data_IF_281088102864
#
_entry.id   IF_281088102864
#
_cell.length_a   1.000
_cell.length_b   1.000
_cell.length_c   1.000
_cell.angle_alpha   90.00
_cell.angle_beta   90.00
_cell.angle_gamma   90.00
#
_symmetry.space_group_name_H-M   'P 1'
#
loop_
_entity.id
_entity.type
_entity.pdbx_description
1 polymer ?
#
# COMPACT_ATOMS: atom_id res chain seq x y z
N UNK A 1 13.35 18.40 -10.36
CA UNK A 1 12.95 17.00 -9.57
C UNK A 1 13.40 15.88 -10.27
N UNK A 2 13.73 15.07 -9.57
CA UNK A 2 14.75 13.97 -10.11
C UNK A 2 13.44 12.85 -9.90
N UNK A 3 13.76 12.09 -11.11
CA UNK A 3 12.99 10.55 -10.66
C UNK A 3 13.68 9.66 -10.19
N UNK A 4 12.92 9.21 -9.11
CA UNK A 4 13.78 8.30 -8.38
C UNK A 4 12.65 6.24 -8.16
N UNK A 5 11.60 6.88 -8.75
CA UNK A 5 11.29 5.44 -9.44
C UNK A 5 10.05 5.37 -10.20
N UNK A 6 9.23 4.08 -10.37
CA UNK A 6 8.03 3.82 -11.49
C UNK A 6 7.42 2.72 -10.99
N UNK A 7 6.10 2.53 -10.78
CA UNK A 7 5.83 1.49 -10.46
C UNK A 7 4.30 1.66 -11.84
N UNK A 8 3.49 0.79 -11.78
CA UNK A 8 2.43 0.31 -13.21
C UNK A 8 1.55 1.79 -12.54
N UNK A 9 1.10 2.32 -12.12
CA UNK A 9 0.13 3.57 -11.83
C UNK A 9 0.97 4.66 -11.57
N UNK A 10 2.23 5.02 -11.00
CA UNK A 10 3.08 6.67 -10.86
C UNK A 10 4.08 6.38 -11.44
N UNK A 11 4.92 7.58 -11.58
CA UNK A 11 6.00 7.71 -11.68
C UNK A 11 6.04 8.71 -10.39
N UNK A 12 7.48 8.22 -9.66
CA UNK A 12 8.09 9.21 -8.71
C UNK A 12 9.14 9.95 -8.77
N UNK A 13 8.94 11.52 -8.46
CA UNK A 13 9.64 12.15 -8.23
C UNK A 13 9.92 12.79 -6.87
N UNK A 14 11.33 12.64 -6.85
CA UNK A 14 11.86 14.00 -5.72
C UNK A 14 11.57 14.86 -5.40
N UNK A 15 11.20 15.51 -4.64
CA UNK A 15 11.11 17.22 -4.14
C UNK A 15 12.19 17.35 -2.88
N UNK A 16 12.21 18.81 -3.07
CA UNK A 16 13.69 19.70 -1.98
C UNK A 16 13.34 19.38 -0.54
N UNK A 17 12.17 19.05 0.22
CA UNK A 17 11.75 19.08 1.18
C UNK A 17 11.20 18.06 1.69
N UNK A 18 12.08 16.91 1.61
CA UNK A 18 11.64 15.26 2.07
C UNK A 18 10.27 14.98 1.48
N UNK A 19 9.86 15.08 0.42
CA UNK A 19 8.66 15.08 -0.44
C UNK A 19 8.90 14.14 -1.59
N UNK A 20 7.67 13.59 -1.61
CA UNK A 20 8.12 13.09 -3.57
C UNK A 20 6.60 13.68 -3.97
N UNK A 21 7.32 14.35 -5.54
CA UNK A 21 5.53 14.13 -6.29
C UNK A 21 5.37 12.53 -6.78
N UNK A 22 4.27 12.23 -7.01
CA UNK A 22 3.44 10.94 -7.94
C UNK A 22 2.70 11.55 -8.66
N UNK A 23 3.36 11.09 -9.65
CA UNK A 23 2.45 11.62 -11.26
C UNK A 23 2.17 10.53 -12.35
N UNK A 24 0.68 10.13 -12.21
CA UNK A 24 0.35 9.08 -13.11
C UNK A 24 0.97 8.62 -14.42
N UNK A 25 1.03 7.44 -14.77
CA UNK A 25 2.65 6.75 -15.87
C UNK A 25 1.77 7.08 -17.50
N UNK A 26 1.54 6.74 -18.25
CA UNK A 26 1.08 7.05 -19.28
C UNK A 26 0.65 5.58 -19.93
N UNK A 27 -0.55 5.72 -20.45
CA UNK A 27 -1.24 4.37 -20.68
C UNK A 27 -0.54 3.53 -21.62
N UNK A 28 0.31 4.12 -22.71
CA UNK A 28 1.41 3.14 -23.71
C UNK A 28 2.55 2.69 -22.43
N UNK A 29 2.87 3.18 -21.22
CA UNK A 29 3.55 2.25 -20.38
C UNK A 29 2.75 1.35 -19.78
N UNK A 30 1.57 1.59 -19.55
CA UNK A 30 1.01 0.68 -18.59
C UNK A 30 0.55 -0.53 -19.77
N UNK A 31 0.51 -0.18 -20.59
CA UNK A 31 0.04 -1.17 -21.45
C UNK A 31 1.27 -2.09 -21.96
N UNK A 32 2.45 -1.91 -22.15
CA UNK A 32 3.84 -2.20 -22.20
C UNK A 32 4.26 -3.02 -21.60
N UNK A 33 3.45 -2.66 -20.46
CA UNK A 33 4.20 -3.40 -18.75
C UNK A 33 3.55 -4.65 -19.11
N UNK A 34 2.44 -4.58 -18.76
CA UNK A 34 1.60 -5.97 -18.80
C UNK A 34 1.69 -6.69 -19.85
N UNK A 35 1.73 -5.76 -21.43
CA UNK A 35 1.92 -7.32 -22.20
C UNK A 35 2.99 -7.96 -21.90
N UNK A 36 4.39 -7.29 -21.62
CA UNK A 36 5.54 -7.93 -21.65
C UNK A 36 5.45 -8.90 -20.25
N UNK A 37 4.80 -8.89 -18.93
CA UNK A 37 4.48 -9.84 -17.99
C UNK A 37 3.34 -10.91 -18.54
N UNK A 38 2.09 -10.36 -19.82
CA UNK A 38 1.50 -11.27 -20.06
C UNK A 38 2.26 -12.48 -20.79
N UNK A 39 3.11 -12.14 -21.91
CA UNK A 39 4.15 -12.48 -22.61
C UNK A 39 5.51 -13.78 -21.85
N UNK A 40 5.71 -13.34 -20.75
CA UNK A 40 6.67 -14.05 -20.05
C UNK A 40 5.50 -15.10 -19.09
N UNK A 41 4.54 -15.03 -19.11
CA UNK A 41 3.15 -15.74 -18.47
C UNK A 41 2.60 -16.29 -19.50
N UNK A 42 2.85 -17.26 -20.93
CA UNK A 42 2.03 -17.52 -22.11
C UNK A 42 0.87 -16.07 -22.08
N UNK A 43 0.69 -15.86 -23.47
CA UNK A 43 -0.37 -15.11 -23.65
C UNK A 43 -1.74 -15.21 -23.44
N UNK A 44 -1.86 -14.25 -22.80
CA UNK A 44 -3.51 -14.11 -22.30
C UNK A 44 -4.39 -13.14 -22.33
N UNK A 45 -5.01 -12.75 -23.60
CA UNK A 45 -5.60 -11.89 -24.22
C UNK A 45 -6.78 -11.51 -23.13
N UNK A 46 -7.06 -12.31 -21.99
CA UNK A 46 -7.90 -11.72 -21.19
C UNK A 46 -7.09 -10.37 -20.46
N UNK A 47 -6.13 -10.39 -20.30
CA UNK A 47 -5.47 -9.58 -19.59
C UNK A 47 -5.58 -7.95 -20.08
N UNK A 48 -6.07 -7.73 -21.07
CA UNK A 48 -6.28 -6.53 -21.62
C UNK A 48 -7.82 -6.08 -20.76
N UNK A 49 -8.82 -6.59 -20.84
CA UNK A 49 -9.61 -7.06 -20.05
C UNK A 49 -9.79 -6.15 -18.70
N UNK A 50 -8.69 -7.15 -17.99
CA UNK A 50 -8.32 -6.75 -16.58
C UNK A 50 -7.40 -5.47 -16.58
N UNK A 51 -7.19 -4.64 -17.48
CA UNK A 51 -6.61 -3.36 -17.53
C UNK A 51 -7.10 -2.23 -17.00
N UNK A 52 -8.32 -2.42 -17.68
CA UNK A 52 -9.53 -0.89 -17.24
C UNK A 52 -10.27 -0.73 -15.93
N UNK A 53 -10.57 -2.46 -15.51
CA UNK A 53 -10.44 -2.29 -13.73
C UNK A 53 -9.30 -1.95 -13.05
N UNK A 54 -8.20 -2.19 -13.28
CA UNK A 54 -7.31 -1.75 -12.76
C UNK A 54 -6.83 -0.38 -12.18
N UNK A 55 -6.98 -0.02 -13.45
CA UNK A 55 -6.60 1.64 -13.42
C UNK A 55 -8.06 2.76 -12.83
N UNK A 56 -9.53 2.04 -13.07
CA UNK A 56 -10.36 2.99 -12.51
C UNK A 56 -10.39 2.73 -11.43
N UNK A 57 -10.11 1.35 -10.54
CA UNK A 57 -10.21 1.42 -9.08
C UNK A 57 -8.70 1.43 -8.68
N UNK A 58 -7.41 1.97 -8.80
CA UNK A 58 -6.75 3.12 -8.35
C UNK A 58 -7.39 4.46 -8.56
N UNK A 59 -7.67 4.87 -9.33
CA UNK A 59 -8.26 6.24 -9.25
C UNK A 59 -9.06 6.47 -8.67
N UNK A 60 -10.44 5.50 -7.58
CA UNK A 60 -11.30 5.49 -7.65
C UNK A 60 -11.29 5.64 -5.81
N UNK A 61 -9.54 4.88 -5.61
CA UNK A 61 -9.01 4.54 -4.70
C UNK A 61 -8.53 6.25 -4.43
N UNK A 62 -7.84 7.12 -5.19
CA UNK A 62 -7.44 8.15 -4.80
C UNK A 62 -8.64 9.28 -4.83
N UNK A 63 -9.02 9.00 -5.69
CA UNK A 63 -10.32 10.47 -5.35
C UNK A 63 -11.23 9.70 -3.90
N UNK A 64 -11.73 8.56 -3.49
CA UNK A 64 -12.36 8.41 -2.31
C UNK A 64 -10.99 8.73 -1.11
N UNK A 65 -10.17 8.93 -1.22
CA UNK A 65 -8.83 9.14 -0.67
C UNK A 65 -9.07 10.95 -0.41
N UNK A 66 -8.85 11.51 -1.39
CA UNK A 66 -8.83 12.91 -1.81
C UNK A 66 -10.35 13.70 -1.12
N UNK A 67 -11.72 13.18 -1.06
CA UNK A 67 -12.35 13.71 -0.83
C UNK A 67 -12.70 13.49 0.46
N UNK A 68 -11.97 12.35 1.18
CA UNK A 68 -12.31 12.18 2.76
C UNK A 68 -10.62 12.36 3.46
N UNK A 69 -9.79 13.27 2.90
CA UNK A 69 -8.78 13.57 3.33
C UNK A 69 -8.57 14.02 4.83
N UNK A 70 -9.57 14.80 5.21
CA UNK A 70 -10.10 15.75 6.83
C UNK A 70 -10.70 14.70 7.41
N UNK A 71 -10.53 13.50 7.27
CA UNK A 71 -11.97 12.45 8.06
C UNK A 71 -10.64 11.87 8.27
N UNK A 72 -9.54 11.34 7.89
CA UNK A 72 -8.73 10.06 8.05
C UNK A 72 -6.89 11.18 8.71
N UNK A 73 -6.65 10.18 9.41
CA UNK A 73 -5.55 10.82 9.75
C UNK A 73 -4.62 10.26 8.99
N UNK A 74 -3.70 11.58 7.79
CA UNK A 74 -3.00 11.42 6.82
C UNK A 74 -1.53 10.75 7.21
N UNK A 75 -1.06 10.91 8.30
CA UNK A 75 0.15 10.56 8.57
C UNK A 75 0.37 8.94 8.21
N UNK A 76 -0.44 8.11 8.58
CA UNK A 76 -0.82 6.68 8.15
C UNK A 76 -0.50 6.41 6.50
N UNK A 77 -0.65 7.47 5.24
CA UNK A 77 -0.81 7.33 4.53
C UNK A 77 0.11 8.14 3.72
N UNK A 78 1.34 8.91 4.85
CA UNK A 78 2.71 9.79 4.33
C UNK A 78 1.94 11.31 3.55
N UNK A 79 1.13 11.81 4.29
CA UNK A 79 0.54 13.09 4.73
C UNK A 79 0.36 13.42 3.24
N UNK A 80 -0.20 12.81 2.32
CA UNK A 80 -0.40 13.29 0.87
C UNK A 80 -1.28 14.85 0.59
N UNK A 81 -1.05 15.30 -0.21
CA UNK A 81 -1.25 16.40 -0.96
C UNK A 81 -1.76 16.71 -1.82
N UNK A 82 -3.33 16.47 -2.04
CA UNK A 82 -3.53 16.15 -4.10
C UNK A 82 -3.93 17.52 -4.47
N UNK A 83 -3.44 17.09 -5.79
CA UNK A 83 -3.49 18.59 -6.71
C UNK A 83 -5.13 19.04 -7.15
N UNK A 84 -5.12 19.60 -7.08
CA UNK A 84 -7.30 19.72 -7.48
C UNK A 84 -6.97 19.73 -8.94
N UNK A 85 -8.31 18.83 -9.11
CA UNK A 85 -8.46 18.08 -10.46
C UNK A 85 -7.48 17.05 -11.24
N UNK A 86 -6.83 16.66 -10.39
CA UNK A 86 -5.87 15.99 -11.45
C UNK A 86 -5.59 14.83 -10.19
N UNK A 87 -4.90 13.84 -10.48
CA UNK A 87 -4.37 12.42 -10.06
C UNK A 87 -3.13 12.37 -8.99
N UNK A 88 -2.92 13.61 -9.68
CA UNK A 88 -1.14 14.07 -9.00
C UNK A 88 -1.07 14.20 -7.84
N UNK A 89 -0.92 13.70 -6.64
CA UNK A 89 -0.33 13.84 -5.23
C UNK A 89 1.28 13.89 -4.45
N UNK A 90 1.49 14.98 -3.99
CA UNK A 90 2.60 15.02 -3.41
C UNK A 90 2.62 14.17 -1.60
N UNK A 91 3.62 13.55 -1.59
CA UNK A 91 3.52 12.31 -0.10
C UNK A 91 5.04 12.92 0.49
N UNK A 92 5.02 12.69 2.07
CA UNK A 92 6.25 12.40 2.63
C UNK A 92 7.01 10.70 2.05
N UNK A 93 8.47 11.44 1.57
CA UNK A 93 9.60 10.54 1.14
C UNK A 93 9.71 9.62 2.20
N UNK A 94 9.63 8.26 1.73
CA UNK A 94 9.96 7.07 2.39
C UNK A 94 10.94 6.16 1.92
N UNK A 95 11.41 5.23 3.00
CA UNK A 95 12.68 4.71 2.37
C UNK A 95 11.64 2.94 1.97
N UNK A 96 11.17 2.41 1.25
CA UNK A 96 10.81 1.50 0.68
C UNK A 96 10.90 0.22 1.69
N UNK A 97 10.20 -0.61 2.27
CA UNK A 97 10.63 -1.42 3.24
C UNK A 97 11.23 -2.38 2.56
N UNK A 98 11.20 -3.12 1.10
CA UNK A 98 11.86 -3.82 0.34
C UNK A 98 13.34 -3.23 0.65
N UNK A 99 13.61 -1.95 0.17
CA UNK A 99 15.41 -1.40 0.32
C UNK A 99 15.99 -1.59 1.88
N UNK A 100 14.63 -1.22 2.68
CA UNK A 100 15.15 -1.47 4.21
C UNK A 100 15.50 -2.84 5.21
N UNK A 101 14.82 -3.35 4.61
CA UNK A 101 15.32 -4.81 4.81
C UNK A 101 16.48 -5.64 4.29
N UNK A 102 17.12 -4.87 3.60
CA UNK A 102 18.60 -5.57 3.27
C UNK A 102 19.51 -4.52 3.76
N UNK A 103 19.26 -3.26 4.42
CA UNK A 103 20.17 -2.61 4.97
C UNK A 103 20.26 -2.23 6.83
N UNK A 104 19.26 -2.83 7.26
CA UNK A 104 19.37 -3.16 8.41
C UNK A 104 19.25 -4.68 9.15
N UNK A 105 19.47 -4.67 10.71
CA UNK A 105 19.44 -6.01 10.98
C UNK A 105 18.00 -6.30 11.49
N UNK A 106 18.08 -7.66 11.50
CA UNK A 106 17.12 -8.69 11.99
C UNK A 106 15.93 -8.08 12.82
N UNK A 107 16.65 -7.40 14.48
CA UNK A 107 16.06 -7.01 15.33
C UNK A 107 15.29 -6.00 14.93
N UNK A 108 15.38 -4.97 14.20
CA UNK A 108 15.50 -3.47 13.24
C UNK A 108 14.25 -3.89 12.61
N UNK A 109 14.33 -4.62 11.15
CA UNK A 109 13.51 -5.33 10.42
C UNK A 109 12.16 -5.91 11.07
N UNK A 110 12.65 -6.98 12.53
CA UNK A 110 11.04 -7.14 13.17
C UNK A 110 10.47 -6.55 13.77
N UNK A 111 11.24 -5.03 14.08
CA UNK A 111 10.56 -4.06 14.96
C UNK A 111 9.44 -2.98 13.55
N UNK A 112 9.96 -3.28 12.57
CA UNK A 112 8.92 -2.50 11.50
C UNK A 112 8.18 -3.64 10.53
N UNK A 113 8.04 -4.81 11.02
CA UNK A 113 7.07 -5.66 11.18
C UNK A 113 6.22 -5.58 11.85
N UNK A 114 6.34 -5.06 13.26
CA UNK A 114 5.47 -4.40 14.29
C UNK A 114 4.97 -3.43 14.24
N UNK A 115 5.74 -2.71 13.44
CA UNK A 115 5.29 -1.26 13.12
C UNK A 115 4.37 -1.10 12.20
N UNK A 116 4.38 -2.29 11.33
CA UNK A 116 3.92 -2.31 9.58
C UNK A 116 1.81 -2.28 10.48
N UNK A 117 2.22 -3.67 11.44
CA UNK A 117 0.90 -4.26 11.61
C UNK A 117 0.21 -2.89 12.62
N UNK A 118 1.08 -2.26 12.98
CA UNK A 118 0.22 -1.33 13.61
C UNK A 118 -0.14 -0.16 12.81
N UNK A 119 0.17 0.47 11.52
CA UNK A 119 -0.28 1.12 10.61
C UNK A 119 -1.27 0.41 10.01
N UNK A 120 -1.18 -0.69 9.70
CA UNK A 120 -2.22 -1.58 8.77
C UNK A 120 -4.25 -1.23 10.27
N UNK A 121 -3.55 -1.48 11.37
CA UNK A 121 -4.62 -1.74 12.43
C UNK A 121 -5.22 0.43 12.39
N UNK A 122 -4.20 1.57 12.14
CA UNK A 122 -4.55 2.47 12.21
C UNK A 122 -5.35 2.98 10.50
N UNK A 123 -5.02 2.46 9.33
CA UNK A 123 -5.69 2.24 8.10
C UNK A 123 -7.18 1.55 8.43
N UNK A 124 -7.58 0.82 8.94
CA UNK A 124 -8.82 0.15 9.67
C UNK A 124 -9.50 0.86 10.13
N UNK A 125 -8.93 1.70 11.36
CA UNK A 125 -9.73 2.27 12.36
C UNK A 125 -10.03 4.26 11.16
N UNK A 126 -9.55 4.30 10.11
CA UNK A 126 -9.76 5.11 9.09
C UNK A 126 -11.13 4.52 7.78
N UNK A 127 -11.03 3.20 8.32
CA UNK A 127 -11.84 2.52 7.13
C UNK A 127 -11.65 2.51 5.81
N UNK A 128 -10.54 1.71 5.60
CA UNK A 128 -9.70 1.17 4.34
C UNK A 128 -8.36 0.30 4.91
N UNK A 129 -7.97 -0.22 3.66
CA UNK A 129 -6.87 -1.42 3.92
C UNK A 129 -6.16 -1.18 2.98
N UNK A 130 -5.39 -1.68 2.75
CA UNK A 130 -4.55 -2.31 1.20
C UNK A 130 -4.52 -3.53 1.03
N UNK A 131 -5.43 -3.51 -0.62
CA UNK A 131 -6.09 -5.27 -0.83
C UNK A 131 -5.11 -6.05 -1.18
N UNK A 132 -3.63 -5.63 -1.31
CA UNK A 132 -2.84 -6.80 -1.95
C UNK A 132 -1.74 -6.88 -1.27
N UNK A 133 -1.67 -6.60 0.28
CA UNK A 133 -0.89 -6.61 1.65
C UNK A 133 0.66 -6.39 1.15
N UNK A 134 1.11 -6.39 -0.14
CA UNK A 134 2.79 -6.11 -0.59
C UNK A 134 3.58 -5.26 -0.08
N UNK A 135 3.78 -5.12 1.42
CA UNK A 135 4.20 -3.92 2.45
C UNK A 135 5.24 -3.80 1.96
N UNK A 136 5.73 -4.71 1.59
CA UNK A 136 7.40 -4.49 1.23
C UNK A 136 7.36 -3.12 -0.06
N UNK A 137 6.94 -3.47 -1.35
CA UNK A 137 6.91 -2.74 -1.69
C UNK A 137 5.73 -1.34 -1.53
N UNK A 138 4.68 -1.93 -1.10
CA UNK A 138 3.61 -0.58 -0.85
C UNK A 138 3.93 0.31 0.30
N UNK A 139 4.56 -0.21 1.23
CA UNK A 139 4.95 0.42 2.92
C UNK A 139 6.22 1.23 2.51
N UNK A 140 6.34 1.81 3.86
CA UNK A 140 8.21 2.66 3.82
C UNK A 140 8.27 3.13 4.74
N UNK A 141 8.83 3.69 5.52
CA UNK A 141 9.53 4.47 6.56
C UNK A 141 10.50 5.52 5.97
N UNK A 142 9.68 6.47 7.03
CA UNK A 142 9.46 8.30 7.02
C UNK A 142 11.04 8.25 7.75
N UNK A 143 11.76 9.49 7.59
CA UNK A 143 13.08 10.02 8.10
C UNK A 143 12.76 9.87 9.76
N UNK A 144 11.46 10.05 10.26
CA UNK A 144 11.25 9.73 11.60
C UNK A 144 10.65 8.52 12.15
N UNK A 145 11.22 7.76 11.32
CA UNK A 145 11.24 5.94 11.82
C UNK A 145 9.41 5.56 11.30
N UNK A 146 8.47 6.28 11.30
CA UNK A 146 7.33 5.87 11.00
C UNK A 146 7.02 5.35 9.85
N UNK A 147 6.43 3.91 9.69
CA UNK A 147 5.50 2.97 8.78
C UNK A 147 4.90 3.49 8.10
N UNK A 148 4.38 3.86 6.71
CA UNK A 148 3.28 4.67 6.17
C UNK A 148 3.05 3.98 4.98
N UNK A 149 1.77 3.93 4.47
CA UNK A 149 1.52 3.16 3.19
C UNK A 149 1.29 4.04 1.77
N UNK A 150 2.25 3.59 1.60
CA UNK A 150 3.36 4.82 0.40
C UNK A 150 2.75 4.67 -1.02
N UNK A 151 1.84 3.15 -1.31
CA UNK A 151 1.44 3.25 -2.31
C UNK A 151 -0.41 2.83 -2.24
N UNK A 152 -0.86 4.38 -2.37
CA UNK A 152 -2.77 4.68 -2.29
C UNK A 152 -3.18 4.17 -3.10
N UNK A 153 -3.19 3.24 -4.39
CA UNK A 153 -3.47 2.94 -5.30
C UNK A 153 -4.55 1.54 -5.64
N UNK A 154 -4.39 0.67 -4.39
CA UNK A 154 -4.52 -0.34 -4.31
C UNK A 154 -5.72 -0.49 -2.96
N UNK A 155 -6.66 0.24 -2.46
CA UNK A 155 -7.18 0.24 -1.63
C UNK A 155 -8.56 -0.27 -1.40
N UNK A 156 -8.95 -0.88 -0.55
CA UNK A 156 -10.23 -1.74 -0.22
C UNK A 156 -10.97 -0.72 0.81
N UNK A 157 -12.17 -0.21 0.89
CA UNK A 157 -13.38 0.69 1.66
C UNK A 157 -14.32 -0.14 2.37
N UNK A 158 -14.38 -1.40 1.76
CA UNK A 158 -15.44 -2.24 2.39
C UNK A 158 -14.60 -3.24 3.17
N UNK A 159 -15.64 -3.44 4.51
CA UNK A 159 -15.79 -3.81 5.71
C UNK A 159 -15.60 -5.46 5.01
N UNK A 160 -16.50 -6.00 4.30
CA UNK A 160 -16.77 -7.70 4.20
C UNK A 160 -15.98 -8.34 3.30
N UNK A 161 -15.53 -7.16 1.97
CA UNK A 161 -14.19 -7.49 1.11
C UNK A 161 -13.43 -7.73 2.08
N UNK A 162 -12.67 -6.93 2.95
CA UNK A 162 -11.20 -6.69 3.51
C UNK A 162 -11.30 -8.26 4.33
N UNK A 163 -12.57 -8.19 5.01
CA UNK A 163 -13.04 -9.91 5.61
C UNK A 163 -12.29 -11.17 4.78
N UNK A 164 -13.11 -10.96 3.34
CA UNK A 164 -12.55 -12.16 2.66
C UNK A 164 -11.48 -11.96 2.71
N UNK A 165 -10.43 -10.98 2.47
CA UNK A 165 -9.10 -10.89 2.40
C UNK A 165 -8.50 -11.45 3.45
N UNK A 166 -8.59 -10.93 4.51
CA UNK A 166 -8.35 -12.10 5.94
C UNK A 166 -8.58 -13.36 5.96
N UNK A 167 -9.63 -13.89 5.33
CA UNK A 167 -10.02 -15.35 5.54
C UNK A 167 -8.93 -15.71 4.59
N UNK A 168 -8.88 -15.36 3.79
CA UNK A 168 -7.58 -15.62 2.44
C UNK A 168 -6.29 -15.60 3.01
N UNK A 169 -6.22 -15.00 3.64
CA UNK A 169 -4.66 -14.60 4.33
C UNK A 169 -3.83 -14.60 3.25
N UNK A 170 -4.16 -12.97 2.60
CA UNK A 170 -3.87 -12.51 1.19
C UNK A 170 -2.30 -11.92 1.35
N UNK A 171 -1.57 -11.76 2.50
CA UNK A 171 -0.28 -11.31 2.99
C UNK A 171 0.59 -12.58 2.53
N UNK A 172 0.10 -13.86 3.27
CA UNK A 172 0.92 -15.10 2.66
C UNK A 172 1.13 -15.32 0.98
N UNK A 173 0.60 -14.45 0.52
CA UNK A 173 0.58 -15.19 -0.75
C UNK A 173 2.27 -14.64 -1.56
N UNK A 174 2.65 -14.95 -2.69
CA UNK A 174 3.85 -15.15 -3.22
C UNK A 174 4.47 -13.85 -2.84
N UNK A 175 3.78 -12.84 -3.84
CA UNK A 175 4.18 -11.14 -3.90
C UNK A 175 4.75 -10.57 -2.56
N UNK A 176 4.24 -11.23 -1.53
CA UNK A 176 4.30 -10.51 -0.45
C UNK A 176 5.65 -10.51 0.32
N UNK A 177 6.00 -12.26 0.44
CA UNK A 177 6.83 -12.41 0.86
C UNK A 177 8.62 -12.75 -0.29
N UNK A 178 8.45 -12.22 -1.26
CA UNK A 178 9.57 -12.42 -2.51
C UNK A 178 10.26 -11.68 -2.64
N UNK A 179 10.49 -10.50 -1.57
CA UNK A 179 11.32 -9.48 -1.39
C UNK A 179 12.08 -9.95 -0.25
N UNK A 180 11.66 -10.42 0.77
CA UNK A 180 12.03 -10.71 1.85
C UNK A 180 13.09 -11.74 1.77
N UNK A 181 14.68 -11.58 2.28
CA UNK A 181 15.40 -12.55 1.65
C UNK A 181 15.81 -13.38 3.10
N UNK A 182 15.89 -13.03 3.87
CA UNK A 182 15.99 -13.81 5.64
C UNK A 182 14.86 -14.80 5.95
N UNK A 183 14.93 -15.81 5.95
CA UNK A 183 14.13 -16.59 6.29
C UNK A 183 14.02 -16.68 7.34
N UNK A 184 14.01 -16.11 8.62
CA UNK A 184 14.09 -15.73 9.95
C UNK A 184 12.84 -14.67 9.86
N UNK A 185 13.48 -13.52 9.47
CA UNK A 185 12.38 -12.61 9.03
C UNK A 185 11.40 -12.91 8.51
N UNK A 186 11.26 -13.37 7.18
CA UNK A 186 9.92 -14.53 6.62
C UNK A 186 8.78 -15.28 7.64
N UNK A 187 9.68 -16.09 8.66
CA UNK A 187 8.87 -16.66 9.62
C UNK A 187 8.02 -15.85 10.78
N UNK A 188 8.75 -14.49 10.79
CA UNK A 188 8.59 -13.81 11.88
C UNK A 188 7.34 -13.05 11.20
N UNK A 189 7.05 -12.85 10.05
CA UNK A 189 6.15 -12.14 9.59
C UNK A 189 5.22 -12.85 9.54
N UNK A 190 5.08 -14.22 8.97
CA UNK A 190 4.29 -14.92 9.19
C UNK A 190 3.37 -15.34 10.51
N UNK A 191 4.20 -15.45 11.31
CA UNK A 191 3.30 -15.64 13.02
C UNK A 191 2.80 -14.18 13.07
N UNK A 192 3.95 -13.08 12.70
CA UNK A 192 2.75 -11.92 13.60
C UNK A 192 1.79 -11.57 12.71
N UNK A 193 2.03 -11.74 11.04
CA UNK A 193 0.70 -11.27 10.69
C UNK A 193 -0.56 -12.00 10.43
N UNK A 194 -0.12 -13.57 10.74
CA UNK A 194 -1.19 -14.77 11.00
C UNK A 194 -2.07 -14.47 12.63
N UNK A 195 -1.22 -13.76 13.41
CA UNK A 195 -1.80 -13.81 14.88
C UNK A 195 -2.34 -12.50 14.67
N UNK A 196 -2.03 -11.44 14.06
CA UNK A 196 -2.69 -9.77 14.58
C UNK A 196 -4.28 -9.86 13.47
N UNK A 197 -3.75 -10.05 11.82
CA UNK A 197 -4.99 -9.99 11.00
C UNK A 197 -5.56 -10.61 10.87
N UNK A 198 -6.68 -10.79 11.67
CA UNK A 198 -8.10 -11.53 12.24
C UNK A 198 -9.07 -10.75 12.08
N UNK A 199 -10.39 -11.16 12.17
CA UNK A 199 -11.26 -10.79 12.11
C UNK A 199 -12.49 -10.45 13.24
N UNK A 200 -11.46 -10.81 14.06
CA UNK A 200 -12.04 -10.10 15.65
C UNK A 200 -11.16 -8.79 15.66
N UNK A 201 -9.98 -8.68 15.57
CA UNK A 201 -9.40 -7.22 14.97
C UNK A 201 -9.61 -6.46 13.88
N UNK A 202 -10.52 -7.23 12.91
CA UNK A 202 -11.04 -5.92 12.24
C UNK A 202 -12.28 -5.19 12.68
N UNK A 203 -13.22 -6.52 13.37
CA UNK A 203 -14.36 -5.58 14.53
C UNK A 203 -13.76 -4.70 14.76
N UNK A 204 -12.79 -5.00 15.75
CA UNK A 204 -12.44 -3.71 17.09
C UNK A 204 -12.19 -2.55 16.29
N UNK A 205 -10.85 -2.62 15.20
CA UNK A 205 -10.63 -1.47 14.57
C UNK A 205 -11.45 -0.66 14.06
N UNK A 206 -12.42 -1.76 13.18
CA UNK A 206 -13.68 -0.75 11.90
C UNK A 206 -14.35 0.12 13.11
N UNK A 207 -15.02 -0.44 14.18
CA UNK A 207 -16.06 -0.65 14.79
C UNK A 207 -15.58 1.11 15.16
N UNK A 208 -14.10 1.36 15.95
CA UNK A 208 -13.84 2.75 16.24
C UNK A 208 -14.07 4.40 15.17
N UNK A 209 -14.21 3.30 14.15
CA UNK A 209 -14.47 4.38 12.97
C UNK A 209 -16.07 4.47 13.18
N UNK A 210 -16.73 3.76 13.16
CA UNK A 210 -18.32 3.72 13.54
C UNK A 210 -18.71 4.83 14.29
N UNK A 211 -17.55 4.45 15.63
CA UNK A 211 -18.19 5.79 16.55
C UNK A 211 -18.03 7.26 16.11
N UNK A 212 -16.85 7.33 15.63
CA UNK A 212 -16.00 8.59 15.41
C UNK A 212 -17.29 9.19 14.25
N UNK A 213 -18.00 8.88 13.84
CA UNK A 213 -19.21 9.12 12.48
C UNK A 213 -20.01 9.34 13.12
N UNK A 214 -19.93 8.50 14.24
CA UNK A 214 -22.00 8.83 14.97
C UNK A 214 -21.72 9.65 16.24
N UNK A 215 -20.40 10.81 16.00
CA UNK A 215 -20.66 11.71 17.09
C UNK A 215 -20.30 13.31 16.33
#
# INVERSE_FOLDING_TARGET
>A
MKKIGQGLSYTVYELTNNRVLKKPTFNFYKFSKLLFWSIRFRFNLSLMKKLSPIIKSGQESINILRDNINSIDSKVIGNPEFCVGRLEYTQDKVEILRDYFNTHSLIENKKIIDNYIQNTFQTWKNGFSDIDFNFAMNSGVTSAGFVVLADINGLCFDKNELAELIKKQVWLDKHSFKHLIDEDLKKYFRIEMCRNLTLENLDVYWKELEIKISK
#
